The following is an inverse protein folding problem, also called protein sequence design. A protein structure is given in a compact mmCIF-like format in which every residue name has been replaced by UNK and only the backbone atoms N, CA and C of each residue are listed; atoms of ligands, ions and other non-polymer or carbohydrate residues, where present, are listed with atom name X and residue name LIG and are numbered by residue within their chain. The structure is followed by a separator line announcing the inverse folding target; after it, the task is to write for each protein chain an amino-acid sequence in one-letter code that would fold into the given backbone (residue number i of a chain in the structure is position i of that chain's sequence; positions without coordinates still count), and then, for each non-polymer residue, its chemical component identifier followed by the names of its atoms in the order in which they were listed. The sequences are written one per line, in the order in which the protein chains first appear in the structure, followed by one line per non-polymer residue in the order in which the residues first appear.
data_IF_109174309095
#
_entry.id   IF_109174309095
#
_cell.length_a   1.000
_cell.length_b   1.000
_cell.length_c   1.000
_cell.angle_alpha   90.00
_cell.angle_beta   90.00
_cell.angle_gamma   90.00
#
_symmetry.space_group_name_H-M   'P 1'
#
loop_
_entity.id
_entity.type
_entity.pdbx_description
1 polymer ?
#
# COMPACT_ATOMS: atom_id res chain seq x y z
N UNK A 1 -7.25 -9.28 -4.98
CA UNK A 1 -6.89 -8.85 -6.06
C UNK A 1 -6.04 -7.73 -6.33
N UNK A 2 -5.05 -8.19 -7.16
CA UNK A 2 -4.18 -7.40 -7.85
C UNK A 2 -4.64 -5.87 -7.91
N UNK A 3 -3.77 -4.95 -7.45
CA UNK A 3 -4.07 -3.57 -8.07
C UNK A 3 -3.44 -3.38 -9.20
N UNK A 4 -3.39 -2.14 -9.88
CA UNK A 4 -2.83 -2.06 -11.34
C UNK A 4 -2.56 -0.41 -10.97
N UNK A 5 -0.92 -0.10 -11.65
CA UNK A 5 -0.68 1.13 -11.86
C UNK A 5 -1.73 2.53 -11.92
N UNK A 6 -3.01 2.07 -12.94
CA UNK A 6 -3.76 3.00 -13.43
C UNK A 6 -4.53 3.31 -12.08
N UNK A 7 -4.62 2.11 -11.86
CA UNK A 7 -6.00 2.16 -10.47
C UNK A 7 -5.14 3.37 -9.72
N UNK A 8 -3.97 2.68 -9.11
CA UNK A 8 -3.45 3.36 -8.00
C UNK A 8 -3.60 4.81 -8.73
N UNK A 9 -3.28 5.53 -9.57
CA UNK A 9 -2.82 6.59 -10.24
C UNK A 9 -4.47 7.62 -10.45
N UNK A 10 -5.28 6.93 -10.66
CA UNK A 10 -7.10 7.45 -10.83
C UNK A 10 -7.39 7.68 -9.58
N UNK A 11 -7.13 6.69 -8.53
CA UNK A 11 -7.60 6.84 -6.92
C UNK A 11 -7.63 8.00 -6.34
N UNK A 12 -8.58 8.37 -5.88
CA UNK A 12 -8.27 9.84 -5.19
C UNK A 12 -9.08 9.78 -3.53
N UNK A 13 -8.63 10.70 -2.89
CA UNK A 13 -8.84 10.55 -1.68
C UNK A 13 -10.36 11.13 -1.76
N UNK A 14 -11.63 10.66 -0.58
CA UNK A 14 -12.70 10.88 -0.46
C UNK A 14 -13.26 11.46 0.44
N UNK A 15 -12.04 12.02 1.85
CA UNK A 15 -12.40 12.46 2.96
C UNK A 15 -12.62 11.59 3.51
N UNK A 16 -12.19 10.02 3.11
CA UNK A 16 -12.15 9.03 4.49
C UNK A 16 -10.82 8.03 4.10
N UNK A 17 -10.37 7.41 5.52
CA UNK A 17 -9.53 6.49 5.07
C UNK A 17 -9.62 5.66 3.91
N UNK A 18 -8.89 5.05 2.99
CA UNK A 18 -9.71 3.83 2.52
C UNK A 18 -8.20 3.10 1.89
N UNK A 19 -8.17 1.55 2.03
CA UNK A 19 -7.39 0.76 1.49
C UNK A 19 -7.65 -0.25 0.77
N UNK A 20 -6.75 -0.77 -0.41
CA UNK A 20 -7.01 -1.19 -1.37
C UNK A 20 -5.92 -2.61 -1.52
N UNK A 21 -6.43 -3.53 -1.29
CA UNK A 21 -5.10 -4.96 -0.92
C UNK A 21 -4.49 -5.55 -2.16
N UNK A 22 -3.24 -5.41 -2.13
CA UNK A 22 -2.88 -5.90 -3.41
C UNK A 22 -2.38 -7.60 -3.32
N UNK A 23 -2.40 -8.44 -2.60
CA UNK A 23 -2.19 -9.51 -2.15
C UNK A 23 -0.72 -9.32 -1.45
N UNK A 24 -0.67 -11.16 -0.58
CA UNK A 24 0.59 -10.55 0.01
C UNK A 24 0.36 -10.34 1.37
N UNK A 25 -0.20 -9.47 1.56
CA UNK A 25 -0.13 -8.26 2.41
C UNK A 25 0.04 -6.90 2.22
N UNK A 26 0.26 -6.52 1.00
CA UNK A 26 0.45 -5.07 0.35
C UNK A 26 -0.84 -5.13 0.33
N UNK A 27 -0.78 -2.97 0.83
CA UNK A 27 -2.12 -2.77 0.30
C UNK A 27 -1.68 -1.15 0.54
N UNK A 28 -2.54 -0.34 -0.81
CA UNK A 28 -2.51 1.06 -0.82
C UNK A 28 -3.44 1.88 -0.03
N UNK A 29 -2.62 2.10 0.97
CA UNK A 29 -3.37 3.50 1.74
C UNK A 29 -3.34 4.82 1.23
N UNK A 30 -4.74 5.15 1.49
CA UNK A 30 -5.20 6.56 0.81
C UNK A 30 -5.30 7.51 2.24
N UNK A 31 -5.19 8.36 2.28
CA UNK A 31 -5.30 8.94 3.72
C UNK A 31 -7.23 10.03 3.74
N UNK A 32 -7.62 10.29 4.58
CA UNK A 32 -9.06 11.54 4.35
C UNK A 32 -8.60 12.39 3.08
N UNK A 33 -7.40 12.76 3.13
CA UNK A 33 -6.27 14.32 2.61
C UNK A 33 -6.29 13.87 1.24
N UNK A 34 -6.07 12.44 0.80
CA UNK A 34 -5.37 12.02 -0.36
C UNK A 34 -4.22 11.83 -0.45
N UNK A 35 -3.80 11.67 0.60
CA UNK A 35 -2.54 10.87 0.35
C UNK A 35 -2.06 9.56 0.33
N UNK A 36 -1.24 9.08 -0.62
CA UNK A 36 -1.32 7.65 -1.23
C UNK A 36 0.14 7.21 -0.31
N UNK A 37 -0.06 6.23 0.12
CA UNK A 37 1.11 5.40 0.48
C UNK A 37 1.15 4.07 0.49
N UNK A 38 2.33 3.36 0.29
CA UNK A 38 2.09 2.22 0.31
C UNK A 38 2.09 1.26 1.66
N UNK A 39 1.68 0.67 2.18
CA UNK A 39 2.17 -0.30 3.76
C UNK A 39 1.65 -2.27 3.21
N UNK A 40 2.44 -2.34 4.01
CA UNK A 40 2.39 -3.98 4.47
C UNK A 40 1.98 -4.61 5.64
N UNK A 41 1.03 -5.51 5.62
CA UNK A 41 0.89 -5.93 6.88
C UNK A 41 1.77 -7.70 6.80
N UNK A 42 2.05 -8.02 8.08
CA UNK A 42 2.88 -9.60 8.20
C UNK A 42 2.81 -9.49 9.11
N UNK A 43 3.64 -10.98 9.93
CA UNK A 43 3.59 -11.78 10.81
C UNK A 43 4.84 -12.00 11.33
N UNK A 44 5.37 -11.36 12.44
CA UNK A 44 6.38 -11.84 12.77
C UNK A 44 6.24 -12.73 14.36
N UNK A 45 7.09 -13.53 14.44
CA UNK A 45 6.41 -14.40 15.54
C UNK A 45 5.38 -14.36 16.41
N UNK A 46 4.25 -14.69 15.54
CA UNK A 46 3.04 -14.44 16.02
C UNK A 46 2.30 -13.33 16.36
N UNK A 47 2.91 -12.02 15.98
CA UNK A 47 2.19 -11.00 16.10
C UNK A 47 2.23 -9.70 14.54
N UNK A 48 1.24 -9.41 14.46
CA UNK A 48 0.88 -8.81 13.54
C UNK A 48 1.95 -7.65 13.72
N UNK A 49 2.16 -7.46 12.16
CA UNK A 49 2.76 -6.18 12.29
C UNK A 49 2.71 -5.23 10.93
N UNK A 50 2.89 -4.20 11.05
CA UNK A 50 2.57 -3.14 9.77
C UNK A 50 3.63 -2.49 9.54
N UNK A 51 4.25 -2.29 8.48
CA UNK A 51 5.27 -2.19 7.85
C UNK A 51 5.13 -0.91 6.90
N UNK A 52 5.36 0.41 6.86
CA UNK A 52 4.90 1.52 5.78
C UNK A 52 6.44 1.45 5.21
N UNK A 53 6.26 1.19 3.69
CA UNK A 53 7.34 1.19 2.65
C UNK A 53 7.25 2.68 2.01
N UNK A 54 6.42 3.45 1.90
CA UNK A 54 6.74 4.43 1.62
C UNK A 54 5.30 5.41 1.04
N UNK A 55 5.42 6.52 0.39
CA UNK A 55 4.45 7.53 -0.42
C UNK A 55 4.39 7.25 -1.77
N UNK A 56 3.04 7.41 -2.35
CA UNK A 56 2.93 7.05 -3.55
C UNK A 56 3.07 8.74 -3.98
N UNK A 57 3.47 9.17 -5.26
CA UNK A 57 3.98 8.34 -6.28
C UNK A 57 5.94 7.94 -6.33
N UNK A 58 6.26 8.59 -5.23
CA UNK A 58 8.14 8.74 -4.91
C UNK A 58 7.88 6.85 -4.91
N UNK A 59 7.25 5.94 -4.09
CA UNK A 59 7.49 4.62 -4.61
C UNK A 59 6.47 4.24 -5.53
N UNK A 60 6.81 3.49 -6.69
CA UNK A 60 5.63 2.94 -7.40
C UNK A 60 4.55 1.82 -7.11
N UNK A 61 3.90 1.28 -7.81
CA UNK A 61 3.44 0.17 -7.26
C UNK A 61 4.60 -1.04 -7.83
N UNK A 62 5.48 -1.24 -8.77
CA UNK A 62 6.64 -2.46 -8.76
C UNK A 62 7.32 -1.91 -7.52
N UNK A 63 8.08 -0.90 -6.97
CA UNK A 63 9.06 -0.48 -5.94
C UNK A 63 8.22 -1.61 -4.97
N UNK A 64 7.06 -0.94 -4.39
CA UNK A 64 6.32 -1.31 -3.05
C UNK A 64 6.53 -2.98 -3.51
N UNK A 65 6.10 -4.02 -4.75
CA UNK A 65 6.05 -5.04 -4.76
C UNK A 65 7.37 -5.91 -4.56
N UNK A 66 8.71 -4.89 -5.30
CA UNK A 66 9.96 -5.34 -4.76
C UNK A 66 10.73 -5.17 -3.48
N UNK A 67 9.81 -4.19 -2.34
CA UNK A 67 10.25 -3.93 -1.23
C UNK A 67 9.56 -5.06 -0.23
N UNK A 68 8.43 -5.50 -0.90
CA UNK A 68 7.47 -6.73 0.05
C UNK A 68 8.43 -7.35 -0.19
N UNK A 69 8.98 -8.34 -0.99
CA UNK A 69 10.09 -9.84 -1.31
C UNK A 69 11.13 -9.53 -0.28
N UNK A 70 11.75 -8.20 0.64
CA UNK A 70 13.03 -8.25 0.91
C UNK A 70 12.51 -7.99 2.45
N UNK A 71 11.22 -8.08 2.59
CA UNK A 71 10.69 -8.47 4.71
C UNK A 71 10.27 -9.87 4.78
#
# INVERSE_FOLDING_TARGET
MKLTDTFVKRKQGNGKAQKFADGGGLFLYISPKGTKSWRMAYRYLGKHKLLVIGPYPAISLKEARDRKSVV
#
